data_IF_706391239568
#
_entry.id   IF_706391239568
#
_cell.length_a   1.000
_cell.length_b   1.000
_cell.length_c   1.000
_cell.angle_alpha   90.00
_cell.angle_beta   90.00
_cell.angle_gamma   90.00
#
_symmetry.space_group_name_H-M   'P 1'
#
loop_
_entity.id
_entity.type
_entity.pdbx_description
1 polymer ?
#
# COMPACT_ATOMS: atom_id res chain seq x y z
N UNK A 1 -37.69 30.98 -48.86
CA UNK A 1 -36.07 30.93 -49.00
C UNK A 1 -36.22 30.67 -46.77
N UNK A 2 -36.56 29.71 -46.73
CA UNK A 2 -36.54 29.05 -45.01
C UNK A 2 -35.27 29.02 -44.82
N UNK A 3 -34.75 30.10 -43.70
CA UNK A 3 -33.07 29.77 -42.99
C UNK A 3 -33.68 28.62 -41.96
N UNK A 4 -32.72 27.70 -42.26
CA UNK A 4 -32.80 26.50 -41.27
C UNK A 4 -31.51 27.22 -40.22
N UNK A 5 -31.39 27.50 -38.68
CA UNK A 5 -30.81 27.98 -38.69
C UNK A 5 -30.60 26.58 -37.17
N UNK A 6 -29.08 25.81 -37.33
CA UNK A 6 -28.67 24.80 -36.61
C UNK A 6 -28.05 25.04 -35.39
N UNK A 7 -28.72 24.97 -34.11
CA UNK A 7 -28.06 25.61 -33.05
C UNK A 7 -27.23 24.38 -32.45
N UNK A 8 -25.36 24.56 -32.69
CA UNK A 8 -25.09 23.39 -32.24
C UNK A 8 -24.51 23.58 -30.11
N UNK A 9 -25.22 22.79 -29.92
CA UNK A 9 -25.15 22.53 -28.19
C UNK A 9 -23.98 21.68 -28.10
N UNK A 10 -22.83 22.52 -27.67
CA UNK A 10 -21.21 21.94 -27.64
C UNK A 10 -21.55 21.73 -26.12
N UNK A 11 -21.74 20.53 -25.43
CA UNK A 11 -22.06 19.56 -24.10
C UNK A 11 -20.51 19.87 -23.64
N UNK A 12 -20.17 20.64 -22.87
CA UNK A 12 -18.82 20.69 -22.45
C UNK A 12 -19.07 20.01 -21.50
N UNK A 13 -18.62 18.60 -21.28
CA UNK A 13 -17.83 17.26 -20.40
C UNK A 13 -16.67 17.66 -19.66
N UNK A 14 -17.22 18.44 -18.37
CA UNK A 14 -16.31 18.65 -17.68
C UNK A 14 -15.89 17.36 -16.58
N UNK A 15 -14.84 17.01 -17.47
CA UNK A 15 -14.03 15.81 -16.42
C UNK A 15 -13.49 16.48 -15.07
N UNK A 16 -14.25 15.88 -13.77
CA UNK A 16 -14.06 16.74 -12.60
C UNK A 16 -12.48 15.85 -12.79
N UNK A 17 -11.36 16.38 -13.02
CA UNK A 17 -9.87 15.93 -12.47
C UNK A 17 -9.91 15.74 -11.09
N UNK A 18 -10.58 15.00 -10.12
CA UNK A 18 -10.61 14.75 -8.54
C UNK A 18 -8.66 14.57 -8.36
N UNK A 19 -7.72 15.66 -8.11
CA UNK A 19 -6.81 15.81 -7.62
C UNK A 19 -6.83 15.02 -6.45
N UNK A 20 -6.15 14.23 -5.37
CA UNK A 20 -5.87 13.74 -4.34
C UNK A 20 -6.13 14.86 -3.19
N UNK A 21 -7.17 14.29 -2.27
CA UNK A 21 -7.08 15.55 -1.34
C UNK A 21 -6.21 14.98 -0.35
N UNK A 22 -6.10 15.73 1.17
CA UNK A 22 -5.12 15.23 2.34
C UNK A 22 -6.85 14.00 2.72
N UNK A 23 -6.42 13.03 3.55
CA UNK A 23 -7.24 12.29 4.26
C UNK A 23 -6.91 12.56 5.53
N UNK A 24 -7.57 13.06 6.54
CA UNK A 24 -6.97 13.00 7.61
C UNK A 24 -6.37 12.12 8.56
N UNK A 25 -7.26 10.90 7.95
CA UNK A 25 -7.08 9.58 8.71
C UNK A 25 -5.58 9.22 8.64
N UNK A 26 -5.23 8.99 7.04
CA UNK A 26 -3.89 8.91 6.49
C UNK A 26 -3.02 9.99 7.06
N UNK A 27 -3.45 11.39 7.51
CA UNK A 27 -2.08 12.26 7.75
C UNK A 27 -1.99 11.81 9.26
N UNK A 28 -3.27 10.75 10.36
CA UNK A 28 -2.83 10.51 11.83
C UNK A 28 -1.97 9.04 11.73
N UNK A 29 -2.14 8.39 10.45
CA UNK A 29 -0.67 7.39 10.59
C UNK A 29 0.58 7.76 10.05
N UNK A 30 0.51 9.08 8.95
CA UNK A 30 1.75 9.14 8.92
C UNK A 30 2.47 10.16 10.12
N UNK A 31 2.06 10.51 10.79
CA UNK A 31 2.46 11.28 11.90
C UNK A 31 2.75 9.88 12.97
N UNK A 32 2.63 8.65 12.59
CA UNK A 32 3.41 8.00 13.33
C UNK A 32 4.25 7.58 13.05
N UNK A 33 5.25 7.70 11.53
CA UNK A 33 6.25 7.29 11.23
C UNK A 33 7.49 7.66 12.03
N UNK A 34 8.26 7.19 12.54
CA UNK A 34 9.76 7.19 13.56
C UNK A 34 10.79 7.41 13.20
N UNK A 35 11.29 8.17 12.88
CA UNK A 35 12.79 9.02 12.64
C UNK A 35 13.78 7.66 13.09
N UNK A 36 13.72 7.64 15.02
CA UNK A 36 14.29 6.61 15.37
C UNK A 36 14.26 5.63 14.90
N UNK A 37 13.24 5.37 14.38
CA UNK A 37 13.19 3.37 13.85
C UNK A 37 14.08 3.83 12.54
N UNK A 38 13.56 4.37 11.73
CA UNK A 38 14.44 4.52 10.67
C UNK A 38 16.25 4.83 10.95
N UNK A 39 16.61 5.78 11.62
CA UNK A 39 17.90 5.86 12.02
C UNK A 39 18.09 4.31 12.51
N UNK A 40 17.65 3.88 13.43
CA UNK A 40 18.08 2.21 14.11
C UNK A 40 18.53 1.52 12.36
N UNK A 41 17.27 1.25 11.96
CA UNK A 41 17.09 0.61 10.63
C UNK A 41 18.42 0.92 9.84
N UNK A 42 18.82 1.81 9.64
CA UNK A 42 20.13 2.22 8.92
C UNK A 42 21.60 1.68 9.48
N UNK A 43 21.66 2.04 10.85
CA UNK A 43 22.65 1.91 11.64
C UNK A 43 22.63 0.07 11.83
N UNK A 44 21.69 -0.70 11.67
CA UNK A 44 21.77 -2.03 11.92
C UNK A 44 21.70 -2.56 10.38
N UNK A 45 21.41 -1.53 9.33
CA UNK A 45 21.64 -2.15 7.64
C UNK A 45 23.17 -2.14 7.56
N UNK A 46 23.73 -1.01 8.11
CA UNK A 46 24.95 -0.40 7.78
C UNK A 46 25.99 -1.61 8.60
N UNK A 47 25.74 -2.05 9.70
CA UNK A 47 26.72 -2.93 10.62
C UNK A 47 26.67 -4.28 10.09
N UNK A 48 25.74 -4.72 9.04
CA UNK A 48 25.28 -6.30 8.46
C UNK A 48 26.83 -6.16 7.43
N UNK A 49 27.68 -5.06 6.65
CA UNK A 49 28.44 -4.87 5.80
C UNK A 49 28.33 -5.10 4.52
N UNK A 50 28.88 -5.21 3.13
CA UNK A 50 28.97 -5.74 2.10
C UNK A 50 28.07 -6.34 1.61
N UNK A 51 26.84 -5.90 1.14
CA UNK A 51 26.04 -7.09 0.79
C UNK A 51 25.51 -7.55 -0.59
N UNK A 52 27.09 -8.44 -1.00
CA UNK A 52 27.96 -8.38 -2.81
C UNK A 52 27.16 -10.05 -2.81
N UNK A 53 26.57 -10.34 -4.16
CA UNK A 53 25.60 -11.85 -4.12
C UNK A 53 27.32 -13.04 -3.46
N UNK A 54 26.78 -13.79 -3.01
CA UNK A 54 27.27 -15.16 -2.49
C UNK A 54 28.00 -14.85 -0.97
N UNK A 55 27.98 -13.68 -0.55
CA UNK A 55 28.32 -13.13 0.69
C UNK A 55 27.70 -13.34 1.92
N UNK A 56 27.87 -13.87 2.86
CA UNK A 56 27.31 -13.88 4.26
C UNK A 56 26.40 -13.01 4.54
N UNK A 57 27.05 -11.67 4.61
CA UNK A 57 26.40 -10.18 4.63
C UNK A 57 24.96 -10.22 4.10
N UNK A 58 25.04 -10.54 3.00
CA UNK A 58 23.63 -10.32 1.66
C UNK A 58 22.74 -11.62 2.88
N UNK A 59 23.00 -12.62 2.83
CA UNK A 59 22.30 -14.07 3.55
C UNK A 59 21.82 -13.42 5.25
N UNK A 60 22.66 -12.32 5.38
CA UNK A 60 21.88 -12.21 7.12
C UNK A 60 21.60 -11.21 6.76
N UNK A 61 21.55 -10.19 5.87
CA UNK A 61 20.51 -9.06 5.39
C UNK A 61 19.36 -9.31 5.31
N UNK A 62 18.91 -10.81 4.38
CA UNK A 62 17.94 -11.21 4.06
C UNK A 62 16.87 -11.69 5.42
N UNK A 63 17.69 -12.40 6.62
CA UNK A 63 17.27 -12.64 7.62
C UNK A 63 16.87 -12.13 9.09
N UNK A 64 17.57 -10.56 8.62
CA UNK A 64 17.55 -9.59 9.21
C UNK A 64 16.03 -9.28 8.99
N UNK A 65 16.18 -8.65 7.49
CA UNK A 65 14.32 -8.05 6.62
C UNK A 65 13.31 -9.00 7.33
N UNK A 66 13.51 -10.49 7.31
CA UNK A 66 12.80 -11.28 7.99
C UNK A 66 11.84 -11.19 9.17
N UNK A 67 12.92 -10.68 9.76
CA UNK A 67 13.09 -10.71 11.56
C UNK A 67 12.41 -9.60 11.87
N UNK A 68 12.44 -8.79 11.20
CA UNK A 68 12.12 -7.14 11.09
C UNK A 68 10.50 -7.39 10.95
N UNK A 69 10.42 -7.77 9.41
CA UNK A 69 8.39 -8.25 9.69
C UNK A 69 8.28 -8.98 10.02
N UNK A 70 8.46 -9.98 10.39
CA UNK A 70 7.62 -10.50 11.79
C UNK A 70 7.66 -10.53 12.85
N UNK A 71 8.63 -9.28 13.38
CA UNK A 71 8.50 -8.05 14.35
C UNK A 71 7.40 -6.89 14.83
N UNK A 72 7.09 -7.02 12.78
CA UNK A 72 5.68 -5.74 12.63
C UNK A 72 4.64 -6.79 13.10
N UNK A 73 4.35 -7.89 13.69
CA UNK A 73 3.38 -9.06 13.41
C UNK A 73 2.74 -9.17 11.97
N UNK A 74 3.69 -9.46 11.01
CA UNK A 74 3.43 -10.26 9.52
C UNK A 74 3.86 -11.87 9.66
N UNK A 75 3.45 -12.71 9.45
CA UNK A 75 3.45 -14.26 9.26
C UNK A 75 4.31 -14.60 8.62
N UNK A 76 5.66 -15.96 8.77
CA UNK A 76 5.84 -16.28 8.05
C UNK A 76 5.26 -17.00 6.42
N UNK A 77 4.08 -16.59 6.48
CA UNK A 77 3.49 -17.53 5.43
C UNK A 77 3.02 -16.19 4.58
N UNK A 78 3.17 -14.84 5.27
CA UNK A 78 2.96 -13.55 4.32
C UNK A 78 4.12 -13.45 3.76
N UNK A 79 5.12 -14.04 3.88
CA UNK A 79 6.34 -14.00 3.20
C UNK A 79 7.33 -14.53 2.19
N UNK A 80 7.28 -14.75 0.94
CA UNK A 80 8.12 -15.40 0.32
C UNK A 80 9.48 -15.26 -0.23
N UNK A 81 10.55 -16.14 0.09
CA UNK A 81 12.06 -16.15 -0.42
C UNK A 81 12.25 -16.90 -2.08
N UNK A 82 11.65 -16.05 -2.89
CA UNK A 82 12.28 -15.88 -4.45
C UNK A 82 13.81 -16.30 -4.69
N UNK A 83 13.99 -18.07 -5.04
CA UNK A 83 15.52 -18.31 -5.50
C UNK A 83 15.64 -17.46 -7.11
N UNK A 84 16.75 -17.55 -7.32
CA UNK A 84 17.66 -17.03 -8.91
C UNK A 84 18.99 -16.89 -8.68
N UNK A 85 19.46 -17.49 -10.40
CA UNK A 85 20.82 -17.53 -10.35
C UNK A 85 21.36 -16.08 -10.88
N UNK A 86 22.61 -15.53 -10.03
CA UNK A 86 23.09 -14.27 -10.03
C UNK A 86 24.99 -14.82 -10.16
N UNK A 87 24.76 -14.97 -11.57
CA UNK A 87 26.78 -15.30 -11.55
C UNK A 87 26.91 -16.96 -11.16
N UNK A 88 27.42 -17.34 -10.67
CA UNK A 88 27.97 -18.75 -9.88
C UNK A 88 27.25 -18.67 -8.33
N UNK A 89 26.43 -17.57 -8.01
CA UNK A 89 25.86 -17.47 -6.44
C UNK A 89 24.26 -17.61 -6.74
N UNK A 90 23.49 -18.07 -5.88
CA UNK A 90 22.17 -18.45 -5.26
C UNK A 90 21.65 -17.02 -4.65
N UNK A 91 21.21 -16.26 -5.12
CA UNK A 91 20.73 -14.77 -4.55
C UNK A 91 19.14 -15.22 -4.36
N UNK A 92 18.47 -14.39 -3.80
CA UNK A 92 17.02 -14.49 -3.18
C UNK A 92 16.76 -13.19 -3.37
N UNK A 93 15.11 -12.36 -3.69
CA UNK A 93 13.97 -11.54 -3.63
C UNK A 93 13.36 -12.21 -2.61
N UNK A 94 13.22 -11.01 -1.50
CA UNK A 94 12.32 -11.66 -0.34
C UNK A 94 10.97 -10.15 -0.61
N UNK A 95 9.88 -10.60 -0.63
CA UNK A 95 8.70 -10.47 -0.81
C UNK A 95 7.58 -10.53 -0.14
N UNK A 96 7.17 -9.87 0.91
CA UNK A 96 6.04 -9.87 1.79
C UNK A 96 4.80 -9.33 1.14
N UNK A 97 4.13 -9.98 1.46
CA UNK A 97 2.51 -10.14 0.77
C UNK A 97 1.28 -9.64 1.86
N UNK A 98 0.88 -8.35 1.94
CA UNK A 98 -0.15 -7.74 2.77
C UNK A 98 -1.36 -8.07 1.47
N UNK A 99 -2.26 -8.60 2.24
CA UNK A 99 -3.91 -9.11 1.02
C UNK A 99 -4.12 -8.00 1.92
N UNK A 100 -5.26 -7.60 0.56
CA UNK A 100 -6.19 -6.52 0.53
C UNK A 100 -7.64 -7.13 0.52
N UNK A 101 -8.56 -6.07 1.27
CA UNK A 101 -9.81 -6.42 1.74
C UNK A 101 -11.03 -6.62 0.27
N UNK A 102 -11.07 -6.16 -0.76
CA UNK A 102 -11.80 -6.06 -2.08
C UNK A 102 -11.16 -6.85 -3.31
N UNK A 103 -9.48 -6.05 -4.08
CA UNK A 103 -9.05 -6.53 -4.80
C UNK A 103 -7.94 -7.54 -4.74
N UNK A 104 -7.99 -8.77 -3.81
CA UNK A 104 -6.72 -9.54 -3.29
C UNK A 104 -6.00 -9.89 -4.08
N UNK A 105 -6.50 -9.92 -5.13
CA UNK A 105 -5.34 -10.11 -6.56
C UNK A 105 -4.89 -9.25 -7.43
N UNK A 106 -4.83 -7.76 -7.19
CA UNK A 106 -4.39 -6.70 -7.74
C UNK A 106 -3.50 -6.34 -6.54
N UNK A 107 -2.73 -5.64 -7.40
CA UNK A 107 -1.38 -5.45 -6.15
C UNK A 107 -0.30 -3.80 -6.80
N UNK A 108 -0.29 -3.04 -5.20
CA UNK A 108 0.42 -2.08 -5.28
C UNK A 108 1.53 -2.45 -4.88
N UNK A 109 2.53 -2.62 -5.70
CA UNK A 109 4.11 -2.90 -5.34
C UNK A 109 4.96 -1.87 -5.20
N UNK A 110 5.77 -1.87 -3.62
CA UNK A 110 6.84 -0.84 -2.78
C UNK A 110 8.05 -1.83 -2.82
N UNK A 111 8.98 -1.14 -3.34
CA UNK A 111 9.77 -2.06 -3.91
C UNK A 111 11.33 -0.77 -4.00
N UNK A 112 13.09 -1.86 -3.51
CA UNK A 112 13.71 -0.99 -3.80
C UNK A 112 14.73 -2.51 -3.73
N UNK A 113 15.67 -2.26 -3.77
CA UNK A 113 17.46 -3.36 -3.41
C UNK A 113 17.67 -3.27 -2.16
N UNK A 114 18.12 -4.56 -1.84
CA UNK A 114 18.96 -4.69 -0.39
C UNK A 114 20.50 -4.76 -0.39
N UNK A 115 20.90 -5.65 -2.03
CA UNK A 115 22.55 -5.70 -2.26
C UNK A 115 22.99 -4.39 -2.11
N UNK A 116 24.31 -4.48 -2.24
CA UNK A 116 25.17 -3.14 -2.31
C UNK A 116 26.48 -3.57 -2.95
N UNK A 117 27.23 -2.63 -3.55
CA UNK A 117 28.44 -3.00 -4.27
C UNK A 117 29.09 -1.97 -3.98
N UNK A 118 30.94 -2.21 -3.85
CA UNK A 118 31.46 -1.16 -3.26
C UNK A 118 31.65 -0.71 -1.79
N UNK A 119 30.89 -0.79 -0.99
CA UNK A 119 30.61 -0.31 0.53
C UNK A 119 29.28 -1.39 1.13
N UNK A 120 29.01 -0.88 2.26
CA UNK A 120 27.47 -0.92 2.96
C UNK A 120 26.54 -0.82 2.32
N UNK A 121 26.15 0.12 1.26
CA UNK A 121 24.83 0.59 0.40
C UNK A 121 24.28 1.23 1.58
N UNK A 122 24.66 2.67 2.47
CA UNK A 122 23.48 2.69 3.79
C UNK A 122 22.88 3.43 2.99
N UNK A 123 22.93 4.23 2.02
CA UNK A 123 22.21 5.13 0.88
C UNK A 123 21.73 4.23 -0.20
N UNK A 124 22.07 3.95 -0.61
CA UNK A 124 22.30 3.06 -1.91
C UNK A 124 22.64 1.38 -1.75
N UNK A 125 21.31 0.66 -1.38
CA UNK A 125 19.73 1.22 -0.93
C UNK A 125 19.33 0.59 0.05
N UNK A 126 20.11 0.85 1.33
CA UNK A 126 19.50 0.94 2.60
C UNK A 126 18.64 1.77 3.10
N UNK A 127 18.60 3.66 2.29
CA UNK A 127 17.76 4.14 2.90
C UNK A 127 16.35 4.09 2.23
N UNK A 128 15.80 3.17 0.80
CA UNK A 128 15.16 2.81 0.58
C UNK A 128 14.30 1.65 1.14
N UNK A 129 15.49 0.83 1.56
CA UNK A 129 14.98 -0.50 2.36
C UNK A 129 14.18 -0.23 3.86
N UNK A 130 14.53 1.12 4.25
CA UNK A 130 14.18 1.94 5.73
C UNK A 130 12.98 2.49 5.36
N UNK A 131 12.31 2.93 4.36
CA UNK A 131 11.43 3.35 4.18
C UNK A 131 10.14 2.25 3.43
N UNK A 132 10.82 1.41 3.21
CA UNK A 132 9.91 0.31 3.15
C UNK A 132 9.41 -0.42 4.42
N UNK A 133 10.57 -0.96 5.13
CA UNK A 133 10.00 -1.46 6.29
C UNK A 133 9.09 -0.74 7.20
N UNK A 134 10.02 1.02 7.18
CA UNK A 134 8.46 1.55 8.24
C UNK A 134 7.22 1.80 7.48
N UNK A 135 7.29 1.61 6.32
CA UNK A 135 5.86 1.81 5.38
C UNK A 135 5.07 0.52 5.86
N UNK A 136 5.32 -1.12 5.47
CA UNK A 136 4.92 -2.19 5.88
C UNK A 136 4.77 -2.24 7.38
N UNK A 137 6.19 -1.58 8.45
CA UNK A 137 5.14 -1.38 9.81
C UNK A 137 3.67 -1.03 10.15
N UNK A 138 3.81 0.12 9.86
CA UNK A 138 2.72 1.06 10.05
C UNK A 138 1.77 1.03 9.45
N UNK A 139 1.41 -0.04 8.03
CA UNK A 139 0.09 -0.33 7.39
C UNK A 139 -0.23 -2.39 7.73
N UNK A 140 0.55 -2.80 8.76
CA UNK A 140 0.39 -4.36 9.08
C UNK A 140 -1.11 -4.29 9.36
N UNK A 141 -2.01 -3.45 10.45
CA UNK A 141 -2.80 -3.64 10.71
C UNK A 141 -3.75 -3.00 9.96
N UNK A 142 -3.72 -2.10 8.84
CA UNK A 142 -4.54 -1.05 8.11
C UNK A 142 -5.55 -1.88 7.05
N UNK A 143 -6.46 -1.94 7.12
CA UNK A 143 -7.00 -2.79 6.04
C UNK A 143 -7.12 -1.67 4.82
N UNK A 144 -6.62 -2.37 3.40
CA UNK A 144 -6.56 -2.25 2.19
C UNK A 144 -7.44 -2.49 1.19
N UNK A 145 -7.73 -1.56 0.17
CA UNK A 145 -8.74 -2.57 -0.67
C UNK A 145 -7.77 -3.58 -1.38
N UNK A 146 -6.65 -2.96 -2.11
CA UNK A 146 -5.70 -3.69 -3.37
C UNK A 146 -4.71 -4.43 -2.00
N UNK A 147 -3.69 -5.45 -2.70
CA UNK A 147 -2.82 -6.01 -1.57
C UNK A 147 -1.88 -5.38 -2.08
N UNK A 148 -0.93 -5.49 -0.82
CA UNK A 148 0.45 -4.89 -1.13
C UNK A 148 1.63 -5.55 -1.40
N UNK A 149 2.52 -5.74 -2.22
CA UNK A 149 3.82 -6.26 -1.67
C UNK A 149 5.04 -5.43 -1.18
N UNK A 150 5.42 -5.71 -0.04
CA UNK A 150 7.02 -5.27 -0.45
C UNK A 150 8.19 -5.89 -0.39
N UNK A 151 8.63 -5.67 -1.79
CA UNK A 151 10.10 -6.58 -2.47
C UNK A 151 10.96 -5.59 -1.94
N UNK A 152 12.09 -6.24 -0.91
CA UNK A 152 13.04 -6.50 -1.23
C UNK A 152 14.00 -6.81 -2.32
N UNK A 153 14.31 -6.56 -3.48
CA UNK A 153 15.13 -7.37 -4.38
C UNK A 153 16.66 -7.31 -4.12
N UNK A 154 17.43 -8.29 -4.77
CA UNK A 154 18.87 -8.85 -4.50
C UNK A 154 19.42 -8.46 -6.11
N UNK A 155 20.73 -8.40 -6.12
CA UNK A 155 21.13 -8.84 -7.54
C UNK A 155 20.66 -7.26 -8.41
N UNK A 156 20.47 -6.15 -7.88
CA UNK A 156 20.50 -4.77 -8.70
C UNK A 156 21.47 -4.49 -9.16
N UNK A 157 22.45 -4.31 -8.31
CA UNK A 157 23.79 -3.90 -8.79
C UNK A 157 24.62 -4.73 -9.38
N UNK A 158 24.20 -6.15 -9.98
CA UNK A 158 24.83 -6.80 -11.03
C UNK A 158 23.96 -6.72 -12.45
N UNK A 159 23.16 -6.01 -12.16
CA UNK A 159 22.08 -5.14 -13.61
C UNK A 159 20.36 -5.92 -13.45
N UNK A 160 20.11 -5.80 -12.13
CA UNK A 160 18.40 -5.39 -11.91
C UNK A 160 18.25 -7.35 -12.32
N UNK A 161 19.01 -7.99 -12.05
CA UNK A 161 18.73 -9.57 -12.07
C UNK A 161 17.90 -9.88 -11.55
N UNK A 162 17.49 -9.53 -9.97
CA UNK A 162 16.44 -10.18 -8.67
C UNK A 162 15.05 -9.30 -9.99
N UNK A 163 15.26 -8.15 -10.06
CA UNK A 163 13.72 -7.55 -10.49
C UNK A 163 13.58 -7.98 -12.09
N UNK A 164 14.11 -8.72 -13.13
CA UNK A 164 14.15 -9.54 -14.05
C UNK A 164 13.63 -10.86 -13.83
N UNK A 165 14.22 -11.49 -12.58
CA UNK A 165 13.52 -12.51 -12.49
C UNK A 165 11.95 -12.86 -11.75
N UNK A 166 11.92 -11.69 -11.03
CA UNK A 166 10.89 -11.75 -10.61
C UNK A 166 9.65 -11.18 -11.61
N UNK A 167 10.04 -9.96 -12.34
CA UNK A 167 9.22 -10.39 -13.96
C UNK A 167 8.33 -11.56 -14.51
N UNK A 168 9.75 -11.96 -14.80
CA UNK A 168 9.90 -13.33 -15.52
C UNK A 168 9.16 -14.63 -14.72
N UNK A 169 9.41 -14.93 -13.61
CA UNK A 169 8.90 -16.04 -12.63
C UNK A 169 7.96 -15.85 -12.07
N UNK A 170 7.19 -14.67 -11.74
CA UNK A 170 6.39 -14.24 -10.19
C UNK A 170 5.06 -13.61 -11.16
N UNK A 171 5.34 -12.64 -12.33
CA UNK A 171 4.28 -11.58 -13.17
C UNK A 171 4.24 -12.57 -13.81
N UNK A 172 4.78 -12.94 -14.71
CA UNK A 172 4.80 -13.68 -16.05
C UNK A 172 4.25 -15.12 -15.59
N UNK A 173 4.18 -15.63 -14.45
CA UNK A 173 4.23 -17.13 -14.23
C UNK A 173 2.76 -17.50 -14.72
N UNK A 174 1.39 -17.05 -14.73
CA UNK A 174 0.52 -17.50 -15.08
C UNK A 174 -0.55 -16.48 -16.24
N UNK A 175 -1.60 -16.87 -17.01
CA UNK A 175 -2.34 -16.35 -17.96
C UNK A 175 -3.65 -16.05 -17.34
N UNK A 176 -4.06 -15.15 -17.16
CA UNK A 176 -3.21 -13.80 -17.42
C UNK A 176 -2.21 -13.71 -16.28
N UNK A 177 -0.98 -12.57 -16.74
CA UNK A 177 -0.20 -12.41 -15.54
C UNK A 177 -0.93 -12.06 -14.54
N UNK A 178 0.13 -11.83 -13.41
CA UNK A 178 -0.47 -10.99 -12.55
C UNK A 178 -0.50 -9.42 -12.48
N UNK A 179 -1.68 -8.93 -11.99
CA UNK A 179 -2.56 -7.76 -11.86
C UNK A 179 -1.77 -6.57 -11.36
N UNK A 180 -0.92 -5.93 -11.55
CA UNK A 180 -0.22 -5.01 -11.05
C UNK A 180 -1.16 -4.02 -11.20
N UNK A 181 -1.63 -2.99 -9.82
CA UNK A 181 -1.99 -1.70 -9.97
C UNK A 181 -1.13 -0.66 -10.46
N UNK A 182 0.45 -0.82 -9.63
CA UNK A 182 1.72 0.26 -9.58
C UNK A 182 2.48 -0.15 -8.77
N UNK A 183 3.65 -0.19 -9.27
CA UNK A 183 5.18 -0.57 -8.57
C UNK A 183 5.72 1.14 -8.32
N UNK A 184 6.14 1.22 -7.26
CA UNK A 184 6.47 2.39 -6.47
C UNK A 184 8.09 2.17 -6.33
N UNK A 185 9.26 2.09 -6.96
CA UNK A 185 10.43 1.72 -6.45
C UNK A 185 11.04 3.11 -5.32
N UNK A 186 11.77 2.99 -4.86
CA UNK A 186 12.42 3.94 -3.73
C UNK A 186 13.95 3.31 -4.05
N UNK A 187 15.34 4.07 -4.60
CA UNK A 187 16.09 3.90 -4.41
C UNK A 187 17.40 5.23 -4.40
N UNK A 188 18.03 5.35 -3.36
CA UNK A 188 19.10 6.35 -3.14
C UNK A 188 17.74 7.63 -2.42
N UNK A 189 17.37 7.10 -1.22
CA UNK A 189 16.40 7.94 -1.18
C UNK A 189 16.90 8.47 0.60
N UNK A 190 18.04 8.60 0.70
CA UNK A 190 18.66 9.13 2.05
C UNK A 190 19.11 10.65 2.38
N UNK A 191 19.02 11.12 1.05
CA UNK A 191 20.07 12.74 1.40
C UNK A 191 21.18 12.62 1.73
N UNK A 192 22.26 13.82 1.65
CA UNK A 192 23.46 13.91 1.55
C UNK A 192 23.46 14.96 2.70
N UNK A 193 24.84 14.35 3.83
CA UNK A 193 24.89 15.02 4.87
C UNK A 193 25.82 16.89 4.91
N UNK A 194 24.76 17.85 5.62
CA UNK A 194 25.40 18.82 5.52
C UNK A 194 24.62 19.88 4.08
N UNK A 195 24.23 19.10 2.98
CA UNK A 195 23.60 20.03 1.77
C UNK A 195 21.90 20.52 2.57
N UNK A 196 21.01 20.89 1.72
CA UNK A 196 19.67 21.61 1.79
C UNK A 196 19.20 20.37 1.25
N UNK A 197 18.39 19.21 2.10
CA UNK A 197 17.57 17.82 1.37
C UNK A 197 16.36 18.38 1.58
N UNK A 198 15.53 19.68 0.66
CA UNK A 198 14.05 19.35 0.98
C UNK A 198 13.21 19.23 -0.20
N UNK A 199 13.71 18.62 -1.18
CA UNK A 199 13.35 18.21 -2.59
C UNK A 199 13.38 16.31 -2.74
N UNK A 200 12.60 16.20 -3.66
CA UNK A 200 12.64 14.60 -3.32
C UNK A 200 12.32 14.62 -5.23
N UNK A 201 13.10 13.30 -6.24
CA UNK A 201 12.54 13.43 -7.43
C UNK A 201 11.53 12.51 -7.41
N UNK A 202 10.75 12.95 -8.44
CA UNK A 202 9.65 11.51 -8.55
C UNK A 202 9.83 11.46 -10.01
N UNK A 203 9.96 10.34 -10.19
CA UNK A 203 9.95 9.65 -11.53
C UNK A 203 8.84 8.67 -11.87
N UNK A 204 8.88 9.49 -13.44
CA UNK A 204 8.13 8.21 -14.13
C UNK A 204 8.39 7.82 -15.23
N UNK A 205 7.79 6.99 -16.45
CA UNK A 205 8.10 6.48 -17.40
C UNK A 205 8.75 6.87 -18.67
N UNK A 206 9.95 6.50 -18.66
CA UNK A 206 10.47 7.08 -19.56
C UNK A 206 9.62 6.89 -21.36
N UNK A 207 9.78 7.62 -22.02
CA UNK A 207 9.16 7.61 -23.57
C UNK A 207 9.40 6.61 -24.34
N UNK A 208 9.59 5.18 -23.60
CA UNK A 208 10.35 3.68 -24.50
C UNK A 208 9.65 2.87 -24.22
N UNK A 209 10.16 1.73 -25.29
CA UNK A 209 8.89 0.68 -25.55
C UNK A 209 9.22 -0.19 -24.48
N UNK A 210 7.72 -0.44 -23.93
CA UNK A 210 6.26 -0.37 -24.43
C UNK A 210 5.57 1.29 -24.31
N UNK A 211 5.48 1.24 -25.43
CA UNK A 211 4.71 3.23 -24.84
C UNK A 211 3.20 3.03 -24.10
N UNK A 212 3.03 1.76 -24.33
CA UNK A 212 1.27 1.61 -23.92
C UNK A 212 1.16 2.00 -21.94
N UNK A 213 1.98 2.47 -21.54
CA UNK A 213 2.38 2.36 -20.04
C UNK A 213 2.23 3.85 -19.59
N UNK A 214 3.21 4.49 -20.77
CA UNK A 214 3.58 5.77 -20.78
C UNK A 214 2.82 6.90 -19.92
N UNK A 215 1.55 6.96 -20.36
CA UNK A 215 0.51 8.15 -20.07
C UNK A 215 -0.08 7.51 -18.97
N UNK A 216 -0.74 6.08 -17.86
CA UNK A 216 -0.46 5.90 -17.00
C UNK A 216 -0.08 6.23 -16.21
N UNK A 217 1.75 5.84 -15.55
CA UNK A 217 2.40 5.92 -15.63
C UNK A 217 2.74 7.18 -15.09
N UNK A 218 2.60 8.45 -16.13
CA UNK A 218 2.46 9.56 -16.08
C UNK A 218 1.61 10.11 -15.22
N UNK A 219 0.61 9.59 -15.10
CA UNK A 219 -0.75 10.24 -14.11
C UNK A 219 -0.05 9.67 -12.74
N UNK A 220 0.14 8.62 -12.57
CA UNK A 220 -0.09 8.17 -11.47
C UNK A 220 1.53 8.78 -10.66
N UNK A 221 2.80 9.09 -11.43
CA UNK A 221 3.61 9.90 -11.26
C UNK A 221 3.31 11.21 -10.39
N UNK A 222 2.19 11.68 -11.09
CA UNK A 222 1.83 13.58 -10.81
C UNK A 222 0.94 12.58 -9.29
N UNK A 223 0.18 11.74 -9.21
CA UNK A 223 -0.40 11.37 -7.60
C UNK A 223 0.59 11.36 -6.57
N UNK A 224 1.68 10.55 -6.94
CA UNK A 224 2.57 10.59 -6.18
C UNK A 224 3.05 11.67 -5.80
N UNK A 225 3.37 12.26 -6.74
CA UNK A 225 4.23 14.55 -6.45
C UNK A 225 2.90 15.11 -5.41
N UNK A 226 1.71 14.30 -5.58
CA UNK A 226 0.41 15.29 -4.72
C UNK A 226 0.73 14.72 -3.50
N UNK A 227 0.57 13.26 -3.15
CA UNK A 227 0.47 12.58 -2.07
C UNK A 227 2.37 13.18 -1.24
N UNK A 228 3.32 13.16 -1.91
CA UNK A 228 4.74 13.81 -1.28
C UNK A 228 4.18 15.47 -0.61
N UNK A 229 3.57 15.90 -1.08
CA UNK A 229 2.89 17.40 -0.88
C UNK A 229 1.94 17.24 -0.09
N UNK A 230 1.45 16.06 -0.15
CA UNK A 230 0.10 16.29 1.27
C UNK A 230 0.94 15.83 2.72
N UNK A 231 1.55 15.13 2.72
CA UNK A 231 1.54 14.02 3.62
C UNK A 231 3.75 14.22 4.21
N UNK A 232 4.11 14.82 3.51
CA UNK A 232 5.63 15.15 4.34
C UNK A 232 6.17 16.79 3.77
N UNK A 233 7.09 17.53 4.13
CA UNK A 233 7.65 18.38 4.02
C UNK A 233 8.33 19.08 3.17
N UNK A 234 8.55 17.65 2.14
CA UNK A 234 9.14 17.83 1.01
C UNK A 234 8.61 18.75 -0.05
N UNK A 235 9.31 19.68 -1.52
CA UNK A 235 9.07 19.60 -2.76
C UNK A 235 9.41 18.31 -3.51
N UNK A 236 9.23 18.66 -4.90
CA UNK A 236 9.24 17.13 -5.79
C UNK A 236 10.23 18.26 -6.93
N UNK A 237 10.79 17.58 -7.18
CA UNK A 237 11.07 17.24 -9.03
C UNK A 237 10.81 16.60 -9.58
N UNK A 238 10.51 16.90 -10.77
CA UNK A 238 10.02 15.50 -12.00
C UNK A 238 10.67 15.07 -13.04
N UNK A 239 11.74 14.25 -13.17
CA UNK A 239 12.32 13.65 -14.06
C UNK A 239 11.51 12.01 -14.39
N UNK A 240 12.47 11.69 -15.04
CA UNK A 240 12.45 10.29 -15.62
C UNK A 240 13.23 8.95 -15.40
N UNK A 241 12.21 7.64 -14.98
CA UNK A 241 12.43 6.44 -14.48
C UNK A 241 14.05 5.65 -15.61
N UNK A 242 15.11 5.80 -14.46
CA UNK A 242 16.49 4.47 -15.35
C UNK A 242 16.73 4.10 -14.83
N UNK A 243 17.45 2.76 -14.71
CA UNK A 243 18.87 2.07 -13.95
C UNK A 243 18.30 1.46 -12.66
N UNK A 244 17.10 0.87 -12.77
CA UNK A 244 16.92 0.93 -10.98
C UNK A 244 15.65 -0.44 -11.27
N UNK A 245 15.14 -1.15 -10.11
CA UNK A 245 14.37 -2.38 -9.85
C UNK A 245 13.47 -1.96 -10.86
N UNK A 246 12.31 -0.66 -11.12
CA UNK A 246 11.05 -0.62 -12.00
C UNK A 246 11.31 -0.76 -13.35
N UNK A 247 12.60 -1.22 -13.77
CA UNK A 247 13.10 -1.16 -15.11
C UNK A 247 12.05 -2.06 -15.89
N UNK A 248 12.22 -3.28 -15.50
CA UNK A 248 11.91 -4.94 -16.07
C UNK A 248 10.76 -4.68 -16.24
N UNK A 249 9.41 -4.62 -15.15
CA UNK A 249 8.25 -4.04 -14.72
C UNK A 249 7.85 -2.79 -15.89
N UNK A 250 8.50 -1.63 -16.38
CA UNK A 250 8.59 -1.01 -17.50
C UNK A 250 8.58 -1.50 -18.55
N UNK A 251 9.56 -2.24 -19.10
CA UNK A 251 9.44 -3.50 -19.90
C UNK A 251 8.57 -4.65 -20.08
N UNK A 252 8.08 -5.25 -19.11
CA UNK A 252 6.82 -5.68 -19.19
C UNK A 252 5.34 -5.37 -19.43
N UNK A 253 5.65 -3.45 -19.68
CA UNK A 253 4.07 -3.07 -19.75
C UNK A 253 3.82 -3.08 -18.37
N UNK A 254 4.06 -2.71 -17.07
CA UNK A 254 3.50 -2.38 -16.15
C UNK A 254 3.88 -0.69 -16.52
N UNK A 255 2.92 -0.71 -14.75
CA UNK A 255 2.80 1.10 -15.20
C UNK A 255 3.51 1.06 -13.41
N UNK A 256 4.23 2.27 -13.92
CA UNK A 256 5.70 2.32 -12.84
C UNK A 256 5.92 3.83 -12.06
N UNK A 257 5.65 4.33 -11.16
CA UNK A 257 7.03 5.54 -10.25
C UNK A 257 8.27 5.44 -9.59
N UNK A 258 8.78 6.01 -9.00
CA UNK A 258 9.75 5.98 -8.31
C UNK A 258 10.11 7.39 -7.75
N UNK A 259 10.55 7.10 -6.45
CA UNK A 259 11.13 8.55 -5.58
C UNK A 259 12.65 8.25 -5.39
N UNK A 260 13.52 9.29 -5.74
CA UNK A 260 14.81 9.56 -5.87
C UNK A 260 15.14 10.68 -5.12
N UNK A 261 16.89 10.92 -4.56
CA UNK A 261 17.25 11.92 -4.01
C UNK A 261 17.51 13.06 -5.12
N UNK A 262 17.28 14.13 -5.08
CA UNK A 262 17.65 15.48 -5.60
C UNK A 262 18.85 15.45 -5.43
N UNK A 263 19.71 15.34 -4.42
CA UNK A 263 20.86 15.80 -4.12
C UNK A 263 21.64 14.36 -4.32
N UNK A 264 22.08 14.08 -5.69
CA UNK A 264 22.44 12.71 -5.91
C UNK A 264 24.09 12.74 -5.08
N UNK A 265 24.41 11.33 -3.80
CA UNK A 265 25.40 11.31 -3.58
C UNK A 265 26.72 10.79 -4.24
N UNK A 266 27.81 11.57 -3.42
CA UNK A 266 28.99 10.92 -3.96
C UNK A 266 29.48 9.98 -4.04
N UNK A 267 28.92 8.75 -2.86
CA UNK A 267 29.21 8.08 -2.01
C UNK A 267 29.05 6.49 -2.34
N UNK A 268 28.01 6.14 -2.94
CA UNK A 268 27.12 5.25 -3.68
C UNK A 268 28.47 4.43 -4.35
N UNK A 269 28.28 3.21 -4.37
CA UNK A 269 29.17 2.16 -4.62
C UNK A 269 30.44 2.24 -4.22
N UNK A 270 30.71 2.55 -3.46
CA UNK A 270 32.15 3.55 -2.12
C UNK A 270 32.40 3.03 -1.10
N UNK A 271 33.37 2.53 -0.28
CA UNK A 271 33.51 2.27 1.26
C UNK A 271 32.64 3.52 1.68
N UNK A 272 32.79 4.54 1.55
CA UNK A 272 31.86 5.30 2.46
C UNK A 272 30.44 5.95 2.29
N UNK A 273 29.73 4.49 1.26
CA UNK A 273 28.42 4.76 1.12
C UNK A 273 27.83 4.41 2.71
N UNK A 274 27.97 5.55 3.98
CA UNK A 274 27.52 5.08 5.48
C UNK A 274 26.84 6.37 5.52
N UNK A 275 26.11 5.66 6.94
CA UNK A 275 24.91 6.97 7.31
C UNK A 275 25.22 8.36 7.88
N UNK A 276 27.17 8.58 8.12
CA UNK A 276 26.96 9.62 8.78
C UNK A 276 27.47 10.54 7.55
N UNK A 277 27.20 10.26 6.08
CA UNK A 277 27.05 10.55 4.99
C UNK A 277 25.72 10.92 4.74
N UNK A 278 24.79 10.47 5.27
CA UNK A 278 23.21 10.90 4.86
C UNK A 278 22.84 11.52 6.15
N UNK A 279 21.45 11.94 5.33
CA UNK A 279 20.59 12.91 6.27
C UNK A 279 18.96 11.93 6.88
N UNK A 280 18.97 11.35 7.82
CA UNK A 280 18.35 10.63 8.41
C UNK A 280 16.91 11.46 8.34
N UNK A 281 16.71 12.71 8.37
CA UNK A 281 15.77 13.51 8.48
C UNK A 281 14.91 13.57 7.22
N UNK A 282 16.03 13.90 5.92
CA UNK A 282 15.30 13.51 4.79
C UNK A 282 14.87 12.22 4.44
N UNK A 283 15.51 11.19 5.04
CA UNK A 283 14.83 10.13 4.76
C UNK A 283 13.54 9.61 5.55
N UNK A 284 13.44 10.01 6.37
CA UNK A 284 12.50 10.22 7.27
C UNK A 284 11.63 10.85 6.53
N UNK A 285 11.39 11.92 5.88
CA UNK A 285 10.85 12.86 5.22
C UNK A 285 9.85 12.03 4.19
N UNK A 286 11.13 11.00 3.30
CA UNK A 286 10.71 9.98 2.22
C UNK A 286 9.78 9.38 2.72
N UNK A 287 10.21 8.77 3.77
CA UNK A 287 9.51 7.66 4.22
C UNK A 287 8.07 8.10 4.76
N UNK A 288 7.42 9.52 5.30
CA UNK A 288 6.49 9.96 5.53
C UNK A 288 5.53 10.17 3.93
N UNK A 289 5.93 10.34 3.25
CA UNK A 289 5.91 10.24 1.70
C UNK A 289 5.12 9.01 1.33
N UNK A 290 6.07 8.00 1.02
CA UNK A 290 5.91 6.68 0.91
C UNK A 290 4.64 6.42 1.52
N UNK A 291 4.40 6.34 2.99
CA UNK A 291 3.26 5.76 3.58
C UNK A 291 2.01 6.51 3.20
N UNK A 292 1.84 8.04 3.35
CA UNK A 292 0.56 8.51 2.31
C UNK A 292 0.62 7.76 1.05
N UNK A 293 1.67 8.22 0.01
CA UNK A 293 1.38 7.46 -1.69
C UNK A 293 0.93 6.09 -1.25
N UNK A 294 1.26 5.24 -0.47
CA UNK A 294 0.80 3.74 -0.50
C UNK A 294 -0.29 3.76 0.06
N UNK A 295 -1.01 4.36 0.89
CA UNK A 295 -2.14 4.29 1.49
C UNK A 295 -3.28 4.60 0.33
N UNK A 296 -3.03 5.67 -0.72
CA UNK A 296 -3.83 6.16 -1.71
C UNK A 296 -3.69 5.25 -2.48
N UNK A 297 -2.83 4.65 -2.90
CA UNK A 297 -2.76 3.59 -4.11
C UNK A 297 -3.23 2.66 -3.90
N UNK A 298 -2.86 2.28 -2.56
CA UNK A 298 -4.02 0.73 -2.08
C UNK A 298 -5.16 0.82 -1.70
N UNK A 299 -5.87 1.83 -1.66
CA UNK A 299 -7.04 2.92 -1.09
C UNK A 299 -7.19 2.06 0.31
N UNK A 300 -6.64 3.04 1.25
CA UNK A 300 -6.35 2.47 2.91
C UNK A 300 -8.12 2.74 3.34
N UNK A 301 -8.51 2.20 4.19
CA UNK A 301 -9.61 2.27 4.84
C UNK A 301 -9.44 3.77 5.32
N UNK A 302 -10.36 4.11 5.54
CA UNK A 302 -10.13 5.89 6.03
C UNK A 302 -10.72 6.69 7.19
N UNK A 303 -11.40 5.41 7.82
CA UNK A 303 -12.39 5.26 9.18
C UNK A 303 -11.75 4.96 10.28
N UNK A 304 -11.79 5.94 11.50
CA UNK A 304 -12.10 6.03 12.68
C UNK A 304 -13.62 4.75 12.47
N UNK A 305 -13.94 4.44 11.33
CA UNK A 305 -15.33 3.13 11.44
C UNK A 305 -14.36 2.00 11.98
N UNK A 306 -14.29 2.14 13.08
CA UNK A 306 -13.78 0.71 13.73
C UNK A 306 -13.86 -0.98 12.52
N UNK A 307 -12.51 -1.04 12.62
CA UNK A 307 -11.70 -2.41 11.66
C UNK A 307 -13.04 -3.86 12.47
N UNK A 308 -14.04 -3.95 12.43
CA UNK A 308 -14.91 -4.65 12.30
C UNK A 308 -16.07 -5.08 11.73
N UNK A 309 -15.55 -5.16 10.01
CA UNK A 309 -15.73 -6.04 9.61
C UNK A 309 -14.55 -7.42 9.47
N UNK A 310 -15.03 -7.76 10.51
CA UNK A 310 -15.04 -9.40 10.14
C UNK A 310 -15.83 -9.87 10.12
N UNK A 311 -15.94 -10.69 9.08
CA UNK A 311 -16.56 -11.41 8.37
C UNK A 311 -17.06 -12.28 9.73
N UNK A 312 -17.38 -12.09 10.34
CA UNK A 312 -18.49 -13.07 11.68
C UNK A 312 -19.48 -13.74 10.76
N UNK A 313 -18.95 -14.71 10.18
CA UNK A 313 -19.72 -15.86 9.21
C UNK A 313 -20.33 -16.12 10.03
N UNK A 314 -20.84 -15.99 11.61
CA UNK A 314 -21.36 -16.52 12.33
C UNK A 314 -22.76 -15.88 12.67
N UNK A 315 -22.91 -14.48 12.40
CA UNK A 315 -23.98 -13.61 12.25
C UNK A 315 -24.86 -13.64 10.96
N UNK A 316 -26.04 -14.01 10.98
CA UNK A 316 -26.87 -13.46 9.43
C UNK A 316 -27.85 -12.95 9.78
N UNK A 317 -28.71 -12.60 8.79
CA UNK A 317 -29.55 -11.41 8.65
C UNK A 317 -30.75 -12.28 7.59
N UNK A 318 -31.61 -12.66 7.66
CA UNK A 318 -32.41 -13.41 6.65
C UNK A 318 -34.03 -13.20 7.17
N UNK A 319 -34.81 -13.42 6.04
CA UNK A 319 -34.40 -13.15 4.21
C UNK A 319 -33.91 -11.67 4.03
N UNK A 320 -33.18 -11.65 2.71
CA UNK A 320 -32.97 -10.70 2.71
C UNK A 320 -32.78 -10.57 0.46
N UNK A 321 -34.00 -9.92 0.04
CA UNK A 321 -34.60 -9.22 0.79
C UNK A 321 -36.09 -9.50 1.62
N UNK A 322 -36.32 -8.62 2.52
CA UNK A 322 -37.39 -9.55 3.75
C UNK A 322 -38.66 -8.24 3.77
N UNK A 323 -39.68 -8.84 4.01
CA UNK A 323 -41.35 -8.51 3.95
C UNK A 323 -41.40 -7.66 4.86
N UNK A 324 -42.02 -8.84 6.05
CA UNK A 324 -42.83 -8.37 7.20
C UNK A 324 -41.61 -9.14 8.46
N UNK A 325 -40.19 -9.95 8.05
CA UNK A 325 -39.94 -10.29 9.54
C UNK A 325 -38.57 -10.14 8.91
N UNK A 326 -37.42 -9.80 9.69
CA UNK A 326 -36.27 -10.55 9.67
C UNK A 326 -35.78 -11.24 11.20
N UNK A 327 -35.35 -12.05 10.84
CA UNK A 327 -34.37 -13.23 11.31
C UNK A 327 -33.08 -12.99 11.49
N UNK A 328 -32.64 -12.94 12.83
CA UNK A 328 -31.08 -12.91 13.20
C UNK A 328 -30.42 -14.16 13.99
N UNK A 329 -29.72 -14.60 13.29
CA UNK A 329 -28.72 -15.90 13.74
C UNK A 329 -27.90 -15.56 14.63
N UNK A 330 -27.20 -15.44 15.71
CA UNK A 330 -26.72 -15.11 16.33
C UNK A 330 -24.91 -15.90 16.46
N UNK A 331 -24.93 -16.90 15.64
CA UNK A 331 -24.02 -18.21 15.60
C UNK A 331 -23.64 -18.48 17.20
N UNK A 332 -22.66 -18.15 16.99
CA UNK A 332 -21.51 -18.64 18.33
C UNK A 332 -21.26 -17.40 19.71
N UNK A 333 -22.24 -15.91 19.22
CA UNK A 333 -21.44 -14.88 20.15
C UNK A 333 -22.58 -14.97 21.64
N UNK A 334 -21.50 -14.99 22.62
CA UNK A 334 -21.56 -15.23 24.43
C UNK A 334 -22.55 -14.24 25.12
N UNK A 335 -22.50 -13.04 23.90
CA UNK A 335 -23.24 -12.24 24.93
C UNK A 335 -24.66 -12.10 24.78
N UNK A 336 -25.66 -12.22 25.66
CA UNK A 336 -27.11 -12.41 25.54
C UNK A 336 -28.08 -11.18 25.69
N UNK A 337 -27.98 -10.32 25.62
CA UNK A 337 -28.50 -9.21 25.76
C UNK A 337 -27.04 -8.18 24.41
N UNK A 338 -28.73 -7.45 23.62
CA UNK A 338 -27.86 -6.37 22.93
C UNK A 338 -28.86 -5.68 22.51
N UNK A 339 -28.48 -4.66 21.37
CA UNK A 339 -29.46 -3.41 21.05
C UNK A 339 -29.50 -3.91 19.43
N UNK A 340 -31.11 -3.99 18.97
CA UNK A 340 -30.81 -4.20 17.76
C UNK A 340 -31.55 -2.97 17.03
N UNK A 341 -30.75 -2.33 15.94
CA UNK A 341 -31.07 -0.77 15.47
C UNK A 341 -31.30 -0.70 13.67
N UNK A 342 -32.27 -0.41 13.26
CA UNK A 342 -32.44 0.14 11.88
C UNK A 342 -32.29 1.39 11.51
N UNK A 343 -31.15 1.71 10.43
CA UNK A 343 -31.08 3.22 10.39
C UNK A 343 -31.24 3.41 8.41
N UNK A 344 -31.76 4.18 8.37
CA UNK A 344 -32.27 4.75 7.14
C UNK A 344 -30.97 5.24 6.27
N UNK A 345 -31.19 5.61 4.84
CA UNK A 345 -30.02 6.36 3.54
C UNK A 345 -29.66 7.91 4.16
N UNK A 346 -30.72 8.40 4.77
CA UNK A 346 -30.14 9.48 5.69
C UNK A 346 -29.45 9.52 7.51
N UNK A 347 -29.39 8.56 7.62
CA UNK A 347 -28.41 7.88 9.00
C UNK A 347 -30.01 8.46 10.23
N UNK A 348 -30.95 8.14 9.74
CA UNK A 348 -32.44 8.05 10.88
C UNK A 348 -32.69 6.77 11.41
N UNK A 349 -32.41 6.56 12.51
CA UNK A 349 -32.47 5.66 13.30
C UNK A 349 -34.40 5.14 12.80
N UNK A 350 -34.64 4.37 12.42
CA UNK A 350 -35.88 3.93 12.05
C UNK A 350 -36.90 3.00 12.64
N UNK A 351 -35.96 1.94 13.72
CA UNK A 351 -36.20 0.76 14.62
C UNK A 351 -35.00 0.71 15.39
N UNK A 352 -35.40 0.72 16.58
CA UNK A 352 -34.80 0.29 18.12
C UNK A 352 -35.04 -0.82 19.18
N UNK A 353 -34.90 -1.67 19.55
CA UNK A 353 -35.22 -2.84 20.00
C UNK A 353 -33.94 -3.37 20.66
N UNK A 354 -33.83 -3.18 22.02
CA UNK A 354 -33.28 -3.91 23.22
C UNK A 354 -33.85 -5.43 23.49
N UNK A 355 -32.90 -6.11 23.02
CA UNK A 355 -33.35 -7.70 23.40
C UNK A 355 -32.02 -8.30 24.65
N UNK A 356 -32.96 -8.96 25.54
CA UNK A 356 -32.35 -9.27 26.41
C UNK A 356 -32.68 -11.02 26.55
N UNK A 357 -31.65 -11.67 27.25
CA UNK A 357 -31.78 -13.45 27.34
C UNK A 357 -31.90 -13.69 25.83
N UNK A 358 -31.22 -13.25 24.99
CA UNK A 358 -31.35 -13.66 23.82
C UNK A 358 -31.20 -14.87 22.94
N UNK A 359 -32.30 -15.70 22.48
CA UNK A 359 -32.10 -17.11 21.95
C UNK A 359 -31.10 -17.29 20.61
N UNK A 360 -30.79 -17.77 20.13
CA UNK A 360 -29.45 -19.08 19.08
C UNK A 360 -30.03 -18.33 17.86
N UNK A 361 -31.53 -17.59 17.51
CA UNK A 361 -32.19 -16.84 16.58
C UNK A 361 -33.71 -16.08 16.90
N UNK A 362 -33.22 -15.13 16.57
CA UNK A 362 -34.31 -13.72 17.05
C UNK A 362 -35.01 -13.78 15.61
N UNK A 363 -36.52 -13.02 16.03
CA UNK A 363 -37.03 -12.58 14.82
C UNK A 363 -37.51 -10.98 15.24
N UNK A 364 -37.29 -10.29 14.47
CA UNK A 364 -37.67 -8.79 14.51
C UNK A 364 -39.04 -8.45 13.66
N UNK A 365 -39.78 -7.97 13.52
CA UNK A 365 -40.93 -7.57 12.89
C UNK A 365 -40.45 -6.00 12.35
N UNK A 366 -40.75 -6.02 11.18
CA UNK A 366 -40.82 -4.66 10.44
C UNK A 366 -41.62 -4.21 9.67
N UNK A 367 -43.06 -4.69 10.37
CA UNK A 367 -44.13 -3.99 9.97
C UNK A 367 -44.30 -2.47 10.19
N UNK A 368 -44.97 -1.39 9.31
CA UNK A 368 -44.29 -0.07 9.55
C UNK A 368 -43.55 0.37 8.60
N UNK A 369 -42.21 -0.51 8.24
CA UNK A 369 -41.61 0.15 7.26
C UNK A 369 -41.75 0.07 6.22
N UNK A 370 -41.47 1.58 5.52
CA UNK A 370 -41.46 1.89 4.09
C UNK A 370 -40.12 0.38 3.20
N UNK A 371 -41.00 0.47 1.86
CA UNK A 371 -40.00 -0.47 1.12
C UNK A 371 -38.42 0.72 0.46
N UNK A 372 -37.31 -0.03 0.92
CA UNK A 372 -36.38 0.43 0.66
C UNK A 372 -34.83 0.03 1.31
N UNK A 373 -33.94 0.48 0.98
CA UNK A 373 -32.49 -0.12 1.78
C UNK A 373 -32.11 0.42 2.97
N UNK A 374 -31.75 -0.74 4.60
CA UNK A 374 -31.38 -0.40 5.13
C UNK A 374 -30.45 -0.82 6.04
N UNK A 375 -29.79 -0.08 6.63
CA UNK A 375 -28.28 -0.48 7.62
C UNK A 375 -28.83 -1.20 8.83
N UNK A 376 -28.80 -2.83 8.96
CA UNK A 376 -29.10 -3.45 10.54
C UNK A 376 -27.86 -3.13 11.10
N UNK A 377 -28.20 -2.85 12.36
CA UNK A 377 -27.11 -2.73 13.39
C UNK A 377 -27.28 -3.65 14.56
N UNK A 378 -26.55 -4.64 15.14
CA UNK A 378 -26.40 -5.60 15.90
C UNK A 378 -25.67 -5.23 17.09
N UNK A 379 -25.67 -4.54 18.22
CA UNK A 379 -24.58 -3.96 19.22
C UNK A 379 -25.09 -4.62 20.29
N UNK A 380 -23.54 -5.57 20.72
CA UNK A 380 -23.25 -5.97 22.21
C UNK A 380 -22.22 -5.63 22.96
N UNK A 381 -22.31 -5.84 24.08
CA UNK A 381 -21.36 -5.51 25.39
C UNK A 381 -20.01 -5.21 24.29
N UNK A 382 -19.22 -6.52 23.54
CA UNK A 382 -18.22 -6.32 23.08
C UNK A 382 -17.67 -5.72 21.55
N UNK A 383 -19.21 -6.14 20.97
CA UNK A 383 -19.20 -6.14 19.27
C UNK A 383 -20.32 -5.36 18.76
N UNK A 384 -19.91 -4.49 17.56
CA UNK A 384 -21.04 -4.43 16.89
C UNK A 384 -21.33 -4.56 15.37
N UNK A 385 -21.61 -5.29 14.83
CA UNK A 385 -22.25 -5.88 13.38
C UNK A 385 -23.19 -4.76 12.70
N UNK A 386 -23.11 -4.52 11.64
CA UNK A 386 -23.80 -3.72 10.69
C UNK A 386 -23.95 -4.68 9.58
N UNK A 387 -25.22 -4.83 9.30
CA UNK A 387 -25.58 -5.96 7.26
C UNK A 387 -26.65 -4.73 6.86
N UNK A 388 -26.16 -4.32 5.76
CA UNK A 388 -27.42 -3.90 4.77
C UNK A 388 -28.03 -4.66 4.13
N UNK A 389 -29.73 -4.54 5.02
CA UNK A 389 -30.66 -5.31 3.99
C UNK A 389 -31.68 -4.52 3.81
N UNK A 390 -33.04 -5.17 2.99
CA UNK A 390 -33.79 -4.50 2.42
C UNK A 390 -34.92 -5.10 1.73
N UNK A 391 -35.50 -3.90 2.22
CA UNK A 391 -37.12 -4.26 2.64
C UNK A 391 -38.20 -3.86 1.81
N UNK A 392 -39.13 -5.11 1.23
CA UNK A 392 -40.01 -5.23 0.25
C UNK A 392 -41.27 -5.08 0.54
#
# INVERSE_FOLDING_TARGET
>A
MKNLFVSLFFLLLTTSVFSQQYIPYYGSVVAQCSQSNITTDLTQFEALGMKRRGTTALQNTLDWLKNKYLSYGYTALQMEEQSFTNGSATCKNLILTKQGTLYPNTYVIVCGHYDSIGGTGTNDNGSGVACILETARLLQNIPTEYSIKFINFSGEEDGLVGSQSFVSNRVNATNPKMDIRLVINLDEVGGVAGLTNDTITCERDTNNNPSTNNAVSATMTNELITCVGLYSPLNTYLSYAYSSDYMPFQANNEIITGLFETNETTHKHTNTDLLIYMDPVYNYNVAQATIGATMHFAVAATSLETSNFENDSQVSFYPSPVKDFLNINLGTIADVNYTFSLIDLQGKEVLNKQIENAHFTETISLEGLSKGMYLAVLQTASKRITKKIVVE
#
